data_IF_873847625888
#
_entry.id   IF_873847625888
#
_cell.length_a   1.000
_cell.length_b   1.000
_cell.length_c   1.000
_cell.angle_alpha   90.00
_cell.angle_beta   90.00
_cell.angle_gamma   90.00
#
_symmetry.space_group_name_H-M   'P 1'
#
loop_
_entity.id
_entity.type
_entity.pdbx_description
1 polymer ?
#
# COMPACT_ATOMS: atom_id res chain seq x y z
N UNK A 1 2.47 -13.69 -14.34
CA UNK A 1 1.86 -14.05 -13.25
C UNK A 1 0.97 -12.54 -12.77
N UNK A 2 -0.25 -12.88 -12.02
CA UNK A 2 -0.81 -11.99 -11.36
C UNK A 2 -0.92 -12.32 -10.12
N UNK A 3 -0.83 -11.16 -9.31
CA UNK A 3 -1.27 -11.02 -7.60
C UNK A 3 -2.36 -9.80 -6.93
N UNK A 4 -2.95 -10.50 -6.64
CA UNK A 4 -4.09 -10.13 -5.51
C UNK A 4 -3.89 -9.40 -4.97
N UNK A 5 -3.06 -8.89 -4.20
CA UNK A 5 -2.46 -8.18 -3.41
C UNK A 5 -1.09 -6.86 -3.91
N UNK A 6 -1.25 -5.52 -3.74
CA UNK A 6 -0.07 -4.73 -3.44
C UNK A 6 1.22 -5.13 -2.90
N UNK A 7 2.63 -4.80 -3.05
CA UNK A 7 3.58 -5.12 -2.26
C UNK A 7 5.14 -5.33 -3.08
N UNK A 8 6.05 -5.44 -2.74
CA UNK A 8 7.55 -5.37 -3.49
C UNK A 8 7.60 -6.75 -3.84
N UNK A 9 7.74 -7.09 -5.11
CA UNK A 9 8.16 -8.41 -5.95
C UNK A 9 9.34 -8.04 -6.37
N UNK A 10 10.08 -9.22 -6.48
CA UNK A 10 11.42 -9.72 -6.91
C UNK A 10 10.98 -10.95 -8.17
N UNK A 11 10.64 -9.74 -9.07
CA UNK A 11 11.05 -10.59 -10.34
C UNK A 11 12.27 -11.37 -11.14
N UNK A 12 12.53 -12.74 -11.54
CA UNK A 12 13.32 -12.72 -12.06
C UNK A 12 13.31 -12.89 -13.55
N UNK A 13 14.37 -12.71 -14.77
CA UNK A 13 14.09 -13.31 -16.06
C UNK A 13 15.67 -14.28 -16.20
N UNK A 14 15.46 -15.72 -16.76
CA UNK A 14 16.59 -16.07 -17.24
C UNK A 14 15.81 -16.77 -18.43
N UNK A 15 17.27 -16.50 -19.40
CA UNK A 15 16.93 -17.70 -20.69
C UNK A 15 17.92 -18.51 -20.83
N UNK A 16 16.96 -19.97 -21.98
CA UNK A 16 17.55 -20.74 -21.80
C UNK A 16 17.66 -20.86 -23.55
N UNK A 17 18.68 -21.62 -23.82
CA UNK A 17 19.12 -21.80 -25.14
C UNK A 17 18.51 -23.24 -25.65
N UNK A 18 18.67 -23.80 -27.04
CA UNK A 18 18.54 -24.97 -27.21
C UNK A 18 18.92 -26.16 -27.01
N UNK A 19 20.36 -25.74 -26.24
CA UNK A 19 21.14 -26.89 -25.51
C UNK A 19 20.52 -26.81 -23.80
N UNK A 20 19.72 -26.35 -23.65
CA UNK A 20 19.29 -25.89 -22.02
C UNK A 20 20.28 -25.42 -21.06
N UNK A 21 21.29 -24.79 -21.73
CA UNK A 21 21.99 -23.55 -21.26
C UNK A 21 21.13 -22.33 -20.26
N UNK A 22 21.15 -21.97 -19.11
CA UNK A 22 20.39 -20.90 -18.96
C UNK A 22 21.98 -19.40 -18.83
N UNK A 23 20.65 -18.53 -19.05
CA UNK A 23 21.84 -17.52 -18.39
C UNK A 23 21.82 -16.92 -17.01
N UNK A 24 22.69 -16.01 -16.47
CA UNK A 24 22.61 -15.42 -15.02
C UNK A 24 21.49 -14.59 -14.84
N UNK A 25 20.23 -14.97 -13.40
CA UNK A 25 19.03 -14.20 -13.65
C UNK A 25 19.51 -12.98 -13.52
N UNK A 26 18.45 -12.12 -14.71
CA UNK A 26 18.43 -10.85 -14.36
C UNK A 26 17.12 -11.00 -12.84
N UNK A 27 17.52 -9.94 -11.96
CA UNK A 27 16.64 -9.46 -11.18
C UNK A 27 15.73 -8.41 -10.90
N UNK A 28 14.64 -8.12 -11.32
CA UNK A 28 14.15 -6.71 -11.08
C UNK A 28 12.98 -5.99 -10.07
N UNK A 29 12.95 -5.49 -8.67
CA UNK A 29 11.91 -5.48 -7.84
C UNK A 29 10.85 -4.19 -8.47
N UNK A 30 10.03 -5.14 -8.35
CA UNK A 30 8.28 -4.61 -8.68
C UNK A 30 7.22 -4.17 -7.44
N UNK A 31 7.03 -2.36 -7.76
CA UNK A 31 6.11 -2.22 -6.48
C UNK A 31 5.04 -2.04 -7.58
N UNK A 32 4.25 -2.76 -6.70
CA UNK A 32 2.74 -2.90 -6.81
C UNK A 32 2.11 -1.96 -5.91
N UNK A 33 1.04 -0.73 -6.31
CA UNK A 33 0.14 -0.29 -5.53
C UNK A 33 -0.65 -0.60 -4.64
N UNK A 34 -0.33 -1.39 -3.36
CA UNK A 34 -1.70 -1.41 -2.35
C UNK A 34 -2.80 -0.67 -2.16
N UNK A 35 -3.81 -1.22 -2.54
CA UNK A 35 -5.28 -0.26 -2.41
C UNK A 35 -5.66 -0.76 -1.13
N UNK A 36 -5.13 -0.94 -0.10
CA UNK A 36 -5.60 -1.96 1.53
C UNK A 36 -6.21 -0.45 2.20
N UNK A 37 -7.28 -0.58 2.18
CA UNK A 37 -8.26 0.56 2.90
C UNK A 37 -7.48 0.89 4.16
N UNK A 38 -7.00 2.28 4.65
CA UNK A 38 -6.28 2.72 5.44
C UNK A 38 -4.98 2.41 5.48
N UNK A 39 -4.08 1.81 4.52
CA UNK A 39 -2.67 1.66 4.52
C UNK A 39 -2.51 3.08 3.58
N UNK A 40 -1.96 4.23 4.65
CA UNK A 40 -2.03 5.36 3.90
C UNK A 40 -0.72 6.08 3.30
N UNK A 41 0.69 4.88 3.35
CA UNK A 41 1.79 5.31 3.18
C UNK A 41 2.18 4.22 2.39
N UNK A 42 1.26 3.10 2.32
CA UNK A 42 1.13 2.18 0.93
C UNK A 42 2.39 1.15 1.47
N UNK A 43 3.17 1.25 2.52
CA UNK A 43 3.82 0.44 3.11
C UNK A 43 3.31 -1.16 3.24
N UNK A 44 2.27 -1.50 3.10
CA UNK A 44 1.35 -2.90 3.05
C UNK A 44 1.23 -3.27 4.45
N UNK A 45 1.32 -3.05 5.19
CA UNK A 45 1.26 -2.64 6.36
C UNK A 45 0.14 -1.73 7.17
N UNK A 46 -0.74 -2.56 7.70
CA UNK A 46 -1.51 -1.59 8.50
C UNK A 46 -1.30 -1.64 10.06
N UNK A 47 -0.94 -0.30 10.12
CA UNK A 47 -0.49 0.00 11.73
C UNK A 47 -0.51 1.42 12.41
N UNK A 48 0.02 2.21 13.17
CA UNK A 48 -0.07 2.77 14.18
C UNK A 48 0.43 4.35 13.35
N UNK A 49 1.67 4.19 12.44
CA UNK A 49 1.74 5.13 11.29
C UNK A 49 0.82 5.31 10.81
N UNK A 50 0.26 4.83 10.10
CA UNK A 50 -1.42 4.86 9.45
C UNK A 50 -1.87 5.99 9.50
N UNK A 51 -2.30 5.31 11.03
CA UNK A 51 -2.91 6.79 12.28
C UNK A 51 -2.65 8.05 12.22
N UNK A 52 -1.35 7.93 12.48
CA UNK A 52 -0.49 9.29 12.83
C UNK A 52 -0.37 9.98 11.23
N UNK A 53 -0.20 9.53 10.11
CA UNK A 53 -0.19 9.96 8.76
C UNK A 53 -1.98 10.61 8.55
N UNK A 54 -2.67 9.96 8.59
CA UNK A 54 -3.98 10.79 8.53
C UNK A 54 -4.38 11.70 10.06
N UNK A 55 -4.02 11.68 10.71
CA UNK A 55 -4.10 12.78 12.16
C UNK A 55 -3.31 13.86 11.47
N UNK A 56 -2.14 13.91 10.83
CA UNK A 56 -1.47 14.98 9.81
C UNK A 56 -2.25 15.41 9.02
N UNK A 57 -2.89 14.75 8.45
CA UNK A 57 -3.93 15.54 7.22
C UNK A 57 -4.93 15.70 7.76
N UNK A 58 -5.74 15.48 8.57
CA UNK A 58 -6.94 16.26 9.25
C UNK A 58 -6.73 17.41 10.40
N UNK A 59 -5.29 17.76 10.74
CA UNK A 59 -4.84 18.52 11.52
C UNK A 59 -4.10 20.01 10.14
N UNK A 60 -3.76 19.25 8.82
CA UNK A 60 -3.46 20.73 7.89
C UNK A 60 -1.87 20.65 8.60
N UNK A 61 -2.23 19.53 9.01
CA UNK A 61 0.03 19.65 9.19
C UNK A 61 0.61 19.09 8.08
N UNK A 62 -0.13 18.19 6.82
CA UNK A 62 0.43 17.64 5.58
C UNK A 62 -0.71 18.00 4.62
N UNK A 63 -0.78 17.90 3.33
CA UNK A 63 -1.43 17.57 2.38
C UNK A 63 -1.45 16.11 1.73
N UNK A 64 -2.57 15.20 1.87
CA UNK A 64 -2.40 13.77 1.02
C UNK A 64 -2.87 14.40 -0.72
N UNK A 65 -2.11 13.23 -1.18
CA UNK A 65 -2.18 13.05 -2.60
C UNK A 65 -3.59 12.51 -2.67
N UNK A 66 -3.62 12.43 -4.37
CA UNK A 66 -5.02 11.71 -4.42
C UNK A 66 -5.30 10.06 -4.04
N UNK A 67 -3.85 9.63 -4.28
CA UNK A 67 -4.18 8.26 -3.31
C UNK A 67 -4.04 8.03 -2.31
N UNK A 68 -3.24 9.17 -1.51
CA UNK A 68 -3.25 8.49 0.19
C UNK A 68 -4.84 9.25 0.42
N UNK A 69 -5.48 10.54 -0.05
CA UNK A 69 -6.81 10.81 0.30
C UNK A 69 -7.67 9.51 0.21
N UNK A 70 -7.81 8.19 -0.81
CA UNK A 70 -8.95 7.61 -1.51
C UNK A 70 -8.21 6.23 -0.48
N UNK A 71 -7.17 6.33 -0.10
CA UNK A 71 -6.77 5.36 1.60
C UNK A 71 -7.60 5.57 2.64
N UNK A 72 -7.75 6.69 2.47
CA UNK A 72 -7.51 7.36 4.04
C UNK A 72 -8.83 8.04 4.34
N UNK A 73 -10.13 7.86 2.95
CA UNK A 73 -11.42 8.71 3.42
C UNK A 73 -11.78 6.72 3.31
N UNK A 74 -12.02 5.98 4.98
CA UNK A 74 -12.72 5.52 5.06
C UNK A 74 -14.03 4.89 5.06
N UNK A 75 -14.65 6.11 5.34
CA UNK A 75 -16.43 5.86 5.40
C UNK A 75 -16.73 6.69 3.60
N UNK A 76 -15.62 7.18 2.99
CA UNK A 76 -16.53 7.13 1.46
C UNK A 76 -16.70 8.53 1.46
N UNK A 77 -16.92 9.81 2.91
CA UNK A 77 -17.95 10.73 2.27
C UNK A 77 -17.14 12.20 1.62
N UNK A 78 -16.32 11.53 1.40
CA UNK A 78 -15.73 12.65 1.05
C UNK A 78 -14.43 13.69 2.04
N UNK A 79 -14.56 13.59 3.32
CA UNK A 79 -14.16 14.17 4.59
C UNK A 79 -13.23 13.41 5.54
N UNK A 80 -11.91 13.86 5.55
CA UNK A 80 -11.26 13.26 6.28
C UNK A 80 -11.49 13.87 7.56
N UNK A 81 -11.97 13.05 8.55
CA UNK A 81 -11.90 13.64 10.25
C UNK A 81 -11.73 12.05 10.93
N UNK A 82 -12.07 12.89 12.16
CA UNK A 82 -12.09 11.42 13.18
C UNK A 82 -12.97 10.08 12.97
N UNK A 83 -14.16 10.19 12.37
CA UNK A 83 -14.60 8.74 11.75
C UNK A 83 -14.01 8.00 10.81
N UNK A 84 -12.83 8.22 9.84
CA UNK A 84 -12.00 7.68 9.46
C UNK A 84 -10.68 6.87 10.12
N UNK A 85 -10.36 7.58 11.16
CA UNK A 85 -9.39 7.17 12.75
C UNK A 85 -10.20 6.25 13.02
N UNK A 86 -11.21 6.41 13.66
CA UNK A 86 -12.14 5.39 14.25
C UNK A 86 -12.47 3.82 13.67
N UNK A 87 -12.28 4.36 12.15
CA UNK A 87 -12.43 2.93 11.20
C UNK A 87 -11.28 2.36 11.35
N UNK A 88 -10.25 3.33 10.65
CA UNK A 88 -8.75 2.79 10.65
C UNK A 88 -8.22 1.88 11.95
N UNK A 89 -8.32 3.16 13.06
CA UNK A 89 -8.31 1.62 14.38
C UNK A 89 -8.71 0.48 14.72
N UNK A 90 -10.58 0.42 14.26
CA UNK A 90 -11.05 -0.47 14.40
C UNK A 90 -10.05 -2.00 13.61
N UNK A 91 -9.97 -1.51 11.98
CA UNK A 91 -9.31 -2.20 11.11
C UNK A 91 -8.21 -2.80 11.57
N UNK A 92 -7.67 -1.96 12.09
CA UNK A 92 -5.76 -2.62 12.90
C UNK A 92 -6.61 -3.17 13.99
N UNK A 93 -7.17 -3.48 15.01
CA UNK A 93 -7.93 -3.93 16.38
C UNK A 93 -8.01 -5.43 15.90
N UNK A 94 -8.98 -5.78 14.53
CA UNK A 94 -9.65 -6.94 14.15
C UNK A 94 -11.27 -6.46 14.87
N UNK A 95 -11.42 -5.80 15.27
CA UNK A 95 -12.86 -5.40 16.67
C UNK A 95 -14.38 -4.95 15.55
#
# INVERSE_FOLDING_TARGET
HTYDQGGSYDVSLTVTNIYGMESEPHIEMIQLQSSMPGDVNFDSVLNILDVVILANYILGSDTPTSSEFAAADLNGDGTLNILDIVILTNLILEV
#
